data_IF_154548216716
#
_entry.id   IF_154548216716
#
_cell.length_a   1.000
_cell.length_b   1.000
_cell.length_c   1.000
_cell.angle_alpha   90.00
_cell.angle_beta   90.00
_cell.angle_gamma   90.00
#
_symmetry.space_group_name_H-M   'P 1'
#
loop_
_entity.id
_entity.type
_entity.pdbx_description
1 polymer ?
#
# COMPACT_ATOMS: atom_id res chain seq x y z
N UNK A 1 -8.98 -1.71 45.86
CA UNK A 1 -10.64 -0.73 45.02
C UNK A 1 -9.94 -1.36 43.84
N UNK A 2 -10.73 -1.89 43.14
CA UNK A 2 -10.72 -2.63 41.65
C UNK A 2 -11.20 -1.52 40.80
N UNK A 3 -11.10 -0.07 40.28
CA UNK A 3 -11.41 0.58 39.72
C UNK A 3 -11.42 -0.37 38.46
N UNK A 4 -13.38 -0.49 37.62
CA UNK A 4 -13.16 -1.13 36.52
C UNK A 4 -12.55 -0.75 35.62
N UNK A 5 -12.16 -1.67 34.79
CA UNK A 5 -10.86 -1.42 33.49
C UNK A 5 -11.34 -0.55 32.59
N UNK A 6 -12.79 -0.54 32.42
CA UNK A 6 -13.98 0.69 31.88
C UNK A 6 -13.47 2.21 32.16
N UNK A 7 -14.08 2.27 33.81
CA UNK A 7 -13.86 3.19 34.75
C UNK A 7 -12.54 4.03 34.63
N UNK A 8 -11.24 3.25 34.40
CA UNK A 8 -10.22 3.80 33.99
C UNK A 8 -9.90 4.23 32.62
N UNK A 9 -10.66 3.55 31.64
CA UNK A 9 -10.37 3.93 30.41
C UNK A 9 -11.12 5.17 30.27
N UNK A 10 -12.24 5.10 30.47
CA UNK A 10 -13.39 6.40 30.91
C UNK A 10 -12.41 8.07 31.39
N UNK A 11 -11.94 7.39 32.94
CA UNK A 11 -11.46 8.60 33.48
C UNK A 11 -10.07 9.01 32.47
N UNK A 12 -9.39 8.21 31.75
CA UNK A 12 -8.37 8.71 30.84
C UNK A 12 -8.87 9.27 29.38
N UNK A 13 -9.72 8.84 28.94
CA UNK A 13 -10.32 9.43 28.06
C UNK A 13 -10.90 10.64 28.41
N UNK A 14 -11.53 11.07 29.28
CA UNK A 14 -11.65 12.28 29.98
C UNK A 14 -11.04 13.63 30.48
N UNK A 15 -9.90 12.91 30.62
CA UNK A 15 -8.39 13.62 31.04
C UNK A 15 -7.58 13.89 29.94
N UNK A 16 -7.70 13.25 28.99
CA UNK A 16 -7.35 13.11 27.62
C UNK A 16 -8.54 14.42 26.66
N UNK A 17 -9.57 14.70 26.58
CA UNK A 17 -10.42 15.51 26.17
C UNK A 17 -10.64 16.97 26.67
N UNK A 18 -10.04 17.15 28.14
CA UNK A 18 -9.90 18.25 28.79
C UNK A 18 -8.88 18.46 28.30
N UNK A 19 -7.51 18.21 28.21
CA UNK A 19 -6.46 18.95 28.11
C UNK A 19 -6.30 19.35 26.37
N UNK A 20 -7.01 18.50 25.45
CA UNK A 20 -7.65 18.70 23.85
C UNK A 20 -8.39 19.73 23.82
N UNK A 21 -9.33 20.85 25.06
CA UNK A 21 -9.82 21.38 25.06
C UNK A 21 -9.27 22.77 25.65
N UNK A 22 -8.43 22.49 26.42
CA UNK A 22 -7.57 23.29 27.37
C UNK A 22 -6.77 24.28 25.46
N UNK A 23 -5.65 22.94 24.94
CA UNK A 23 -5.54 23.74 23.88
C UNK A 23 -5.86 24.22 22.81
N UNK A 24 -7.45 24.09 22.52
CA UNK A 24 -8.31 24.34 21.50
C UNK A 24 -8.74 26.01 22.16
N UNK A 25 -8.69 26.37 23.27
CA UNK A 25 -8.77 27.24 23.75
C UNK A 25 -8.00 28.38 23.57
N UNK A 26 -6.48 27.70 24.04
CA UNK A 26 -5.14 28.37 23.98
C UNK A 26 -4.96 29.03 22.48
N UNK A 27 -5.17 28.27 21.72
CA UNK A 27 -5.69 28.25 20.39
C UNK A 27 -6.19 29.62 19.85
N UNK A 28 -7.38 29.56 20.35
CA UNK A 28 -8.40 30.61 20.16
C UNK A 28 -8.13 31.71 20.58
N UNK A 29 -7.86 31.81 22.08
CA UNK A 29 -6.74 33.07 22.60
C UNK A 29 -5.86 33.89 21.87
N UNK A 30 -5.09 32.66 21.04
CA UNK A 30 -4.02 33.02 20.69
C UNK A 30 -4.19 34.25 19.30
N UNK A 31 -5.64 33.36 18.22
CA UNK A 31 -5.32 33.74 17.07
C UNK A 31 -6.67 35.78 17.43
N UNK A 32 -7.42 35.42 18.49
CA UNK A 32 -8.07 36.32 18.69
C UNK A 32 -6.85 37.69 19.15
N UNK A 33 -6.08 37.16 19.93
CA UNK A 33 -4.66 37.80 20.14
C UNK A 33 -4.02 38.99 18.83
N UNK A 34 -3.53 38.09 18.11
CA UNK A 34 -3.47 38.58 16.68
C UNK A 34 -4.24 39.69 16.15
N UNK A 35 -5.34 39.62 16.29
CA UNK A 35 -6.56 40.59 15.77
C UNK A 35 -7.09 39.21 14.92
N UNK A 36 -7.30 38.32 14.59
CA UNK A 36 -8.44 37.41 13.86
C UNK A 36 -9.92 37.86 14.39
N UNK A 37 -10.70 37.64 13.49
CA UNK A 37 -12.11 37.74 13.99
C UNK A 37 -12.80 36.71 14.58
N UNK A 38 -13.01 36.64 15.52
CA UNK A 38 -13.41 36.33 16.73
C UNK A 38 -14.19 34.67 16.41
N UNK A 39 -15.10 34.62 15.27
CA UNK A 39 -15.79 33.89 14.90
C UNK A 39 -14.56 32.51 14.09
N UNK A 40 -13.65 33.09 13.32
CA UNK A 40 -12.88 32.06 12.47
C UNK A 40 -11.40 31.75 13.83
N UNK A 41 -11.39 32.40 14.70
CA UNK A 41 -10.19 32.13 16.04
C UNK A 41 -11.26 30.79 16.51
N UNK A 42 -12.82 31.30 16.62
CA UNK A 42 -13.34 29.96 17.42
C UNK A 42 -13.88 28.99 16.92
N UNK A 43 -13.72 29.12 15.58
CA UNK A 43 -14.01 27.85 14.15
C UNK A 43 -12.13 27.30 14.44
N UNK A 44 -10.79 27.64 13.88
CA UNK A 44 -9.68 26.95 14.53
C UNK A 44 -9.54 26.64 15.83
N UNK A 45 -10.10 27.15 16.76
CA UNK A 45 -9.75 26.93 17.95
C UNK A 45 -10.45 25.55 18.86
N UNK A 46 -12.20 25.72 18.02
CA UNK A 46 -13.03 23.87 18.07
C UNK A 46 -11.93 22.83 17.32
N UNK A 47 -11.79 22.92 16.23
CA UNK A 47 -11.08 22.23 15.37
C UNK A 47 -9.93 21.94 15.62
N UNK A 48 -8.91 22.42 16.57
CA UNK A 48 -7.77 22.03 16.78
C UNK A 48 -8.12 20.96 18.20
N UNK A 49 -8.95 21.79 18.93
CA UNK A 49 -9.12 20.66 19.71
C UNK A 49 -9.88 19.31 19.75
N UNK A 50 -10.65 19.13 18.92
CA UNK A 50 -10.93 18.19 18.72
C UNK A 50 -10.10 17.39 17.55
N UNK A 51 -9.25 17.83 16.85
CA UNK A 51 -7.95 16.63 16.51
C UNK A 51 -7.14 16.18 16.95
N UNK A 52 -6.97 16.95 18.12
CA UNK A 52 -5.65 17.30 19.21
C UNK A 52 -6.49 15.92 19.76
N UNK A 53 -7.76 15.81 20.40
CA UNK A 53 -8.62 14.96 21.29
C UNK A 53 -8.51 13.46 20.71
N UNK A 54 -8.64 13.63 19.31
CA UNK A 54 -8.71 12.56 18.54
C UNK A 54 -6.91 11.70 18.75
N UNK A 55 -6.24 12.33 18.57
CA UNK A 55 -4.74 12.37 18.17
C UNK A 55 -4.21 11.58 19.53
N UNK A 56 -4.60 12.50 20.36
CA UNK A 56 -4.21 12.38 21.85
C UNK A 56 -5.01 11.09 22.62
N UNK A 57 -6.15 10.61 22.00
CA UNK A 57 -6.68 9.13 22.55
C UNK A 57 -5.70 8.11 22.19
N UNK A 58 -6.09 7.93 20.05
CA UNK A 58 -5.28 7.24 20.09
C UNK A 58 -4.03 7.10 19.88
N UNK A 59 -3.09 8.03 20.31
CA UNK A 59 -1.31 7.24 20.23
C UNK A 59 -1.50 7.41 22.01
N UNK A 60 -1.87 8.00 22.74
CA UNK A 60 -1.70 8.06 24.50
C UNK A 60 -2.57 6.82 25.22
N UNK A 61 -3.83 6.98 25.11
CA UNK A 61 -4.71 5.79 25.39
C UNK A 61 -4.29 4.16 24.73
N UNK A 62 -3.49 4.12 24.12
CA UNK A 62 -2.44 3.25 23.51
C UNK A 62 -2.16 2.33 24.74
N UNK A 63 -3.34 1.10 25.09
CA UNK A 63 -2.95 0.52 26.55
C UNK A 63 -1.28 0.05 27.00
N UNK A 64 -0.80 0.10 28.09
CA UNK A 64 0.54 -0.56 28.52
C UNK A 64 0.07 -2.26 27.84
N UNK A 65 -1.07 -3.01 27.67
CA UNK A 65 -0.95 -4.31 27.26
C UNK A 65 -0.53 -4.17 25.64
N UNK A 66 -1.29 -3.28 24.65
CA UNK A 66 -0.87 -3.09 23.36
C UNK A 66 0.97 -2.53 23.34
N UNK A 67 1.71 -1.81 24.43
CA UNK A 67 3.09 -1.57 24.28
C UNK A 67 3.51 -2.90 25.13
N UNK A 68 3.08 -3.76 25.94
CA UNK A 68 3.83 -5.12 26.38
C UNK A 68 3.56 -5.98 25.26
N UNK A 69 1.99 -6.18 24.82
CA UNK A 69 2.46 -6.89 23.27
C UNK A 69 2.72 -6.93 22.21
N UNK A 70 2.98 -5.43 21.65
CA UNK A 70 4.18 -5.06 20.68
C UNK A 70 5.51 -5.44 21.02
N UNK A 71 5.32 -5.19 22.11
CA UNK A 71 7.40 -5.93 23.06
C UNK A 71 7.75 -7.28 22.80
N UNK A 72 6.50 -7.59 23.14
CA UNK A 72 6.84 -9.35 23.27
C UNK A 72 6.63 -9.87 21.83
N UNK A 73 6.00 -9.41 20.90
CA UNK A 73 5.88 -9.34 19.41
C UNK A 73 7.31 -8.96 19.19
N UNK A 74 7.99 -8.06 19.23
CA UNK A 74 9.45 -7.77 18.89
C UNK A 74 10.03 -8.68 19.30
N UNK A 75 10.12 -9.26 20.98
CA UNK A 75 10.72 -10.37 21.18
C UNK A 75 11.13 -11.79 20.59
N UNK A 76 9.34 -12.34 20.16
CA UNK A 76 9.96 -13.46 20.01
C UNK A 76 9.97 -13.26 18.00
N UNK A 77 9.62 -12.49 16.98
CA UNK A 77 10.03 -11.98 16.11
C UNK A 77 11.76 -11.80 16.10
N UNK A 78 12.75 -11.46 16.78
CA UNK A 78 13.79 -11.61 17.62
C UNK A 78 14.58 -13.02 17.66
N UNK A 79 13.71 -13.75 18.50
CA UNK A 79 14.06 -14.64 18.71
C UNK A 79 13.82 -15.77 17.60
N UNK A 80 12.83 -15.52 16.63
CA UNK A 80 12.76 -16.15 15.15
C UNK A 80 13.67 -15.96 14.40
N UNK A 81 14.42 -15.38 14.19
CA UNK A 81 15.58 -14.66 13.61
C UNK A 81 16.89 -14.74 14.09
N UNK A 82 17.15 -15.35 15.22
CA UNK A 82 17.95 -15.41 15.80
C UNK A 82 18.95 -16.63 15.09
N UNK A 83 18.63 -17.77 14.76
CA UNK A 83 19.20 -19.07 14.80
C UNK A 83 19.19 -18.20 12.90
N UNK A 84 18.95 -17.17 12.46
CA UNK A 84 19.14 -17.51 10.75
C UNK A 84 20.47 -16.15 11.00
N UNK A 85 20.73 -15.37 12.02
CA UNK A 85 21.48 -14.47 12.10
C UNK A 85 22.81 -15.12 12.43
N UNK A 86 23.12 -16.60 13.66
CA UNK A 86 23.33 -16.97 14.15
C UNK A 86 23.93 -17.75 12.81
N UNK A 87 23.62 -18.26 12.08
CA UNK A 87 24.48 -19.55 10.77
C UNK A 87 24.82 -18.55 9.91
N UNK A 88 24.21 -17.14 9.66
CA UNK A 88 25.30 -16.00 8.96
C UNK A 88 26.33 -16.11 9.25
N UNK A 89 26.12 -15.16 10.87
CA UNK A 89 27.40 -15.03 11.32
C UNK A 89 28.84 -15.92 11.60
N UNK A 90 28.26 -17.50 11.28
CA UNK A 90 28.82 -18.36 10.71
C UNK A 90 29.69 -18.45 9.76
N UNK A 91 29.43 -17.42 9.34
CA UNK A 91 29.98 -17.85 7.36
C UNK A 91 30.97 -16.45 7.71
N UNK A 92 32.09 -16.95 7.36
CA UNK A 92 33.20 -16.25 7.82
C UNK A 92 33.50 -15.67 6.00
N UNK A 93 32.83 -14.32 5.92
CA UNK A 93 33.07 -13.43 4.39
C UNK A 93 34.63 -13.51 4.41
N UNK A 94 35.49 -13.84 3.63
CA UNK A 94 37.14 -13.61 3.84
C UNK A 94 36.85 -12.49 2.72
N UNK A 95 36.68 -11.45 3.45
CA UNK A 95 37.21 -9.99 2.98
C UNK A 95 38.67 -9.81 2.69
N UNK A 96 38.42 -11.35 0.91
CA UNK A 96 40.08 -10.80 0.76
C UNK A 96 40.83 -9.37 0.32
N UNK A 97 41.41 -9.16 1.25
CA UNK A 97 42.55 -8.14 1.04
C UNK A 97 43.00 -8.11 -0.42
N UNK A 98 42.74 -6.95 -0.89
CA UNK A 98 43.10 -6.71 -2.61
C UNK A 98 44.56 -7.31 -2.59
N UNK A 99 44.95 -8.33 -3.28
CA UNK A 99 46.65 -8.61 -3.39
C UNK A 99 46.50 -7.95 -4.74
N UNK A 100 47.76 -6.84 -5.15
CA UNK A 100 48.12 -6.07 -5.95
C UNK A 100 48.35 -6.29 -7.41
N UNK A 101 48.45 -5.58 -8.06
CA UNK A 101 48.69 -5.97 -9.34
C UNK A 101 49.80 -7.59 -10.16
N UNK A 102 49.49 -7.58 -11.21
CA UNK A 102 50.25 -8.31 -11.87
C UNK A 102 49.70 -10.32 -11.15
N UNK A 103 48.83 -11.31 -12.09
CA UNK A 103 49.40 -12.05 -12.83
C UNK A 103 48.18 -12.60 -13.53
N UNK A 104 48.20 -13.54 -14.51
CA UNK A 104 47.36 -13.97 -15.45
C UNK A 104 45.77 -14.78 -15.30
N UNK A 105 45.42 -14.76 -16.39
CA UNK A 105 43.47 -14.75 -16.69
C UNK A 105 43.65 -16.60 -16.27
N UNK A 106 42.77 -16.49 -15.18
CA UNK A 106 41.94 -18.27 -15.08
C UNK A 106 40.35 -17.60 -14.68
N UNK A 107 39.58 -18.06 -15.42
CA UNK A 107 38.11 -17.58 -14.72
C UNK A 107 37.90 -18.90 -13.92
N UNK A 108 37.07 -18.38 -12.77
CA UNK A 108 36.51 -19.64 -11.99
C UNK A 108 34.69 -19.63 -12.51
N UNK A 109 34.63 -20.29 -12.97
CA UNK A 109 33.22 -21.17 -13.63
C UNK A 109 31.87 -21.14 -12.18
N UNK A 110 30.86 -20.23 -12.35
CA UNK A 110 29.80 -20.52 -11.35
C UNK A 110 28.50 -20.85 -12.51
N UNK A 111 27.97 -22.18 -12.51
CA UNK A 111 27.17 -22.28 -13.22
C UNK A 111 25.62 -21.22 -13.17
N UNK A 112 25.72 -20.72 -14.15
CA UNK A 112 24.40 -19.58 -14.33
C UNK A 112 23.56 -19.99 -15.16
N UNK A 113 22.29 -20.79 -14.46
CA UNK A 113 21.09 -21.32 -14.79
C UNK A 113 20.32 -20.02 -15.27
N UNK A 114 20.09 -19.82 -16.49
CA UNK A 114 19.23 -18.73 -16.95
C UNK A 114 19.15 -19.11 -18.58
N UNK A 115 17.71 -19.11 -18.90
CA UNK A 115 17.36 -19.15 -20.09
C UNK A 115 17.48 -17.72 -21.33
N UNK A 116 18.52 -17.69 -21.63
CA UNK A 116 18.93 -16.64 -23.04
C UNK A 116 17.99 -16.06 -23.27
N UNK A 117 17.66 -14.88 -23.22
CA UNK A 117 17.26 -13.92 -24.17
C UNK A 117 18.02 -14.19 -25.93
N UNK A 118 17.29 -13.91 -26.39
CA UNK A 118 17.73 -13.70 -27.89
C UNK A 118 17.14 -12.72 -28.49
N UNK A 119 17.33 -11.43 -28.64
CA UNK A 119 18.04 -10.69 -29.88
C UNK A 119 16.89 -9.88 -30.31
N UNK A 120 17.20 -8.75 -30.15
CA UNK A 120 16.46 -7.35 -30.75
C UNK A 120 16.61 -7.42 -32.53
N UNK A 121 15.90 -7.34 -32.93
CA UNK A 121 16.01 -5.91 -34.09
C UNK A 121 15.33 -4.78 -34.13
N UNK A 122 16.57 -3.60 -34.63
CA UNK A 122 15.94 -1.84 -34.96
C UNK A 122 16.11 -1.63 -36.41
N UNK A 123 15.31 -0.32 -36.83
CA UNK A 123 14.50 0.03 -36.96
C UNK A 123 14.32 0.67 -38.04
N UNK A 124 12.59 1.15 -38.32
CA UNK A 124 12.49 1.61 -39.62
C UNK A 124 11.74 1.54 -41.21
N UNK A 125 10.75 1.39 -41.73
CA UNK A 125 10.33 2.84 -41.41
C UNK A 125 8.67 3.46 -41.76
N UNK A 126 8.04 4.56 -41.62
CA UNK A 126 6.93 5.09 -41.59
C UNK A 126 6.54 5.16 -42.98
N UNK A 127 4.69 5.17 -43.09
CA UNK A 127 4.21 6.65 -43.42
C UNK A 127 3.07 7.00 -42.54
N UNK A 128 2.54 7.77 -42.05
CA UNK A 128 1.49 8.97 -42.27
C UNK A 128 0.47 8.71 -42.54
N UNK A 129 -0.85 9.12 -42.54
CA UNK A 129 -0.90 10.74 -42.08
C UNK A 129 -2.61 10.57 -41.54
N UNK A 130 -2.88 10.84 -40.69
CA UNK A 130 -4.42 11.36 -40.06
C UNK A 130 -5.06 12.11 -41.08
N UNK A 131 -7.08 12.32 -41.25
CA UNK A 131 -7.63 13.43 -39.61
C UNK A 131 -8.32 12.90 -39.26
N UNK A 132 -8.67 13.21 -37.94
CA UNK A 132 -9.20 14.27 -36.95
C UNK A 132 -10.51 14.43 -37.07
N UNK A 133 -12.02 14.91 -36.08
CA UNK A 133 -12.49 15.78 -35.38
C UNK A 133 -12.38 15.18 -34.13
N UNK A 134 -12.48 16.91 -33.85
CA UNK A 134 -12.78 16.81 -31.89
C UNK A 134 -13.46 18.27 -31.77
N UNK A 135 -13.78 18.68 -31.01
CA UNK A 135 -13.57 18.01 -29.36
C UNK A 135 -15.29 18.68 -28.65
N UNK A 136 -15.33 18.22 -27.28
CA UNK A 136 -16.26 19.17 -25.90
C UNK A 136 -15.98 18.22 -24.51
N UNK A 137 -16.17 18.26 -23.55
CA UNK A 137 -15.46 19.18 -22.71
C UNK A 137 -15.16 18.61 -21.25
N UNK A 138 -13.87 19.03 -20.60
CA UNK A 138 -13.60 18.25 -18.96
C UNK A 138 -14.41 18.95 -17.94
N UNK A 139 -13.84 18.50 -16.84
CA UNK A 139 -12.32 18.75 -15.93
C UNK A 139 -11.79 17.73 -15.53
N UNK A 140 -10.37 17.64 -16.04
CA UNK A 140 -9.19 18.07 -15.43
C UNK A 140 -8.09 17.04 -14.18
N UNK A 141 -7.05 16.76 -14.28
CA UNK A 141 -6.45 16.22 -15.10
C UNK A 141 -5.44 15.44 -13.32
N UNK A 142 -5.33 14.13 -12.80
CA UNK A 142 -4.72 13.84 -12.16
C UNK A 142 -3.60 13.21 -12.56
N UNK A 143 -2.15 12.84 -12.21
CA UNK A 143 -0.94 12.71 -12.85
C UNK A 143 -0.67 11.49 -13.64
N UNK A 144 -1.24 11.62 -15.15
CA UNK A 144 -1.00 10.22 -16.06
C UNK A 144 0.40 9.89 -15.60
N UNK A 145 0.49 8.75 -14.97
CA UNK A 145 1.97 7.97 -15.22
C UNK A 145 0.52 6.22 -15.59
N UNK A 146 0.65 5.72 -16.98
CA UNK A 146 0.36 4.86 -17.16
C UNK A 146 -1.00 5.19 -17.98
N UNK A 147 -1.51 4.17 -18.84
CA UNK A 147 -2.60 4.39 -19.42
C UNK A 147 -4.20 3.39 -18.61
N UNK A 148 -4.87 4.34 -18.16
CA UNK A 148 -6.11 3.39 -17.21
C UNK A 148 -6.78 2.69 -18.23
N UNK A 149 -6.57 1.00 -17.78
CA UNK A 149 -7.55 -0.56 -17.85
C UNK A 149 -8.80 0.05 -18.34
N UNK A 150 -9.40 -0.68 -18.91
CA UNK A 150 -10.54 -1.15 -19.52
C UNK A 150 -11.51 -1.18 -18.51
N UNK A 151 -12.48 -0.49 -17.96
CA UNK A 151 -13.37 -0.48 -16.84
C UNK A 151 -14.81 -0.37 -17.28
N UNK A 152 -15.84 -1.29 -16.62
CA UNK A 152 -17.52 -0.91 -16.54
C UNK A 152 -17.88 -0.28 -15.86
N UNK A 153 -18.90 0.34 -16.22
CA UNK A 153 -19.39 0.88 -14.72
C UNK A 153 -20.55 0.38 -14.37
N UNK A 154 -20.71 -0.97 -14.76
CA UNK A 154 -21.42 -1.99 -13.80
C UNK A 154 -20.88 -3.34 -14.36
N UNK A 155 -21.27 -4.25 -13.47
CA UNK A 155 -20.89 -5.90 -13.90
C UNK A 155 -21.93 -6.44 -14.94
N UNK A 156 -21.07 -7.22 -15.96
CA UNK A 156 -21.92 -8.06 -16.71
C UNK A 156 -23.30 -8.67 -16.39
N UNK A 157 -23.94 -8.91 -17.50
CA UNK A 157 -25.15 -10.29 -17.44
C UNK A 157 -25.16 -11.25 -16.27
N UNK A 158 -23.78 -11.70 -16.11
CA UNK A 158 -23.36 -12.85 -15.27
C UNK A 158 -23.06 -12.26 -13.49
N UNK A 159 -23.35 -11.48 -13.14
CA UNK A 159 -22.85 -10.29 -12.03
C UNK A 159 -21.31 -10.05 -12.17
N UNK A 160 -20.34 -9.85 -10.81
CA UNK A 160 -19.09 -9.87 -10.71
C UNK A 160 -18.29 -10.80 -10.16
N UNK A 161 -17.27 -10.96 -10.71
CA UNK A 161 -16.53 -12.23 -9.80
C UNK A 161 -16.09 -12.10 -8.67
N UNK A 162 -15.98 -13.20 -7.81
CA UNK A 162 -14.73 -13.21 -6.82
C UNK A 162 -13.74 -12.59 -6.56
N UNK A 163 -13.53 -11.12 -6.50
CA UNK A 163 -12.08 -11.13 -7.34
C UNK A 163 -11.30 -11.10 -5.56
N UNK A 164 -12.00 -11.47 -4.29
CA UNK A 164 -11.29 -11.92 -3.22
C UNK A 164 -10.45 -13.46 -3.30
N UNK A 165 -10.95 -14.21 -4.66
CA UNK A 165 -10.07 -15.35 -4.67
C UNK A 165 -8.64 -14.95 -5.45
N UNK A 166 -8.31 -14.00 -5.71
CA UNK A 166 -6.75 -13.47 -5.93
C UNK A 166 -6.11 -13.09 -4.66
N UNK A 167 -4.99 -13.63 -4.30
CA UNK A 167 -4.03 -13.36 -3.34
C UNK A 167 -3.73 -12.23 -3.45
N UNK A 168 -4.03 -11.44 -2.00
CA UNK A 168 -3.70 -10.01 -1.87
C UNK A 168 -4.99 -9.53 -2.22
N UNK A 169 -6.15 -9.60 -2.83
CA UNK A 169 -7.45 -9.03 -2.54
C UNK A 169 -7.99 -9.34 -1.65
N UNK A 170 -8.40 -8.32 -0.74
CA UNK A 170 -9.32 -9.02 0.10
C UNK A 170 -10.49 -8.13 0.25
N UNK A 171 -11.80 -8.42 1.02
CA UNK A 171 -13.10 -7.25 0.83
C UNK A 171 -13.13 -6.07 0.42
N UNK A 172 -12.05 -5.19 0.95
CA UNK A 172 -11.71 -4.01 1.22
C UNK A 172 -10.96 -3.76 -0.58
N UNK A 173 -10.25 -4.17 -0.64
CA UNK A 173 -9.78 -3.50 -2.42
C UNK A 173 -10.71 -4.22 -3.24
N UNK A 174 -11.66 -5.47 -3.32
CA UNK A 174 -12.48 -5.54 -4.52
C UNK A 174 -13.22 -4.23 -4.23
N UNK A 175 -13.79 -4.02 -2.95
CA UNK A 175 -14.67 -2.93 -3.42
C UNK A 175 -14.49 -1.54 -4.02
N UNK A 176 -12.61 -1.22 -3.76
CA UNK A 176 -12.46 -0.53 -4.73
C UNK A 176 -12.28 -0.65 -5.86
N UNK A 177 -11.89 -1.99 -6.27
CA UNK A 177 -11.79 -2.55 -7.53
C UNK A 177 -13.07 -1.95 -8.25
N UNK A 178 -13.97 -2.87 -7.76
CA UNK A 178 -14.98 -2.36 -8.02
C UNK A 178 -15.89 -0.65 -8.46
N UNK A 179 -15.52 -0.40 -7.55
CA UNK A 179 -15.83 1.17 -7.66
C UNK A 179 -14.90 1.45 -8.90
N UNK A 180 -13.51 1.24 -9.37
CA UNK A 180 -13.13 2.01 -10.51
C UNK A 180 -13.34 1.33 -11.44
N UNK A 181 -14.58 0.36 -11.26
CA UNK A 181 -15.20 -0.22 -12.49
C UNK A 181 -14.27 -1.42 -13.52
N UNK A 182 -13.87 -2.40 -12.27
CA UNK A 182 -13.08 -4.00 -12.28
C UNK A 182 -14.08 -5.07 -11.62
N UNK A 183 -14.54 -5.60 -11.95
CA UNK A 183 -16.22 -6.20 -11.55
C UNK A 183 -15.55 -8.51 -12.01
N UNK A 184 -14.16 -8.15 -13.41
CA UNK A 184 -14.13 -9.43 -13.52
C UNK A 184 -12.70 -10.10 -13.69
N UNK A 185 -12.45 -11.44 -13.70
CA UNK A 185 -10.97 -11.87 -13.74
C UNK A 185 -10.56 -11.37 -15.27
N UNK A 186 -11.58 -11.84 -16.10
CA UNK A 186 -11.24 -11.59 -17.56
C UNK A 186 -10.43 -9.87 -17.80
N UNK A 187 -11.01 -9.00 -17.13
CA UNK A 187 -9.99 -7.24 -17.09
C UNK A 187 -8.88 -7.59 -16.22
N UNK A 188 -8.80 -8.31 -15.28
CA UNK A 188 -7.38 -8.01 -14.24
C UNK A 188 -6.43 -8.99 -15.30
N UNK A 189 -6.78 -10.22 -15.96
CA UNK A 189 -5.86 -10.83 -16.79
C UNK A 189 -5.60 -10.62 -18.09
N UNK A 190 -6.18 -9.01 -18.65
CA UNK A 190 -5.34 -8.44 -19.86
C UNK A 190 -4.63 -7.48 -19.20
N UNK A 191 -4.57 -7.35 -18.43
CA UNK A 191 -3.88 -5.67 -18.08
C UNK A 191 -2.38 -6.03 -18.34
N UNK A 192 -2.14 -5.22 -19.28
CA UNK A 192 -0.26 -4.17 -19.35
C UNK A 192 0.04 -3.92 -18.26
N UNK A 193 1.42 -4.42 -18.50
CA UNK A 193 2.45 -3.70 -17.13
C UNK A 193 1.74 -1.97 -17.17
N UNK A 194 1.79 -1.47 -18.01
CA UNK A 194 1.53 -0.21 -18.19
C UNK A 194 -0.11 0.02 -17.13
N UNK A 195 -0.78 -0.78 -17.46
CA UNK A 195 -2.34 -0.55 -16.62
C UNK A 195 -2.23 -1.29 -15.39
N UNK A 196 -1.34 -2.29 -15.24
CA UNK A 196 -0.92 -2.39 -13.31
C UNK A 196 0.15 -1.36 -12.73
N UNK A 197 0.26 -0.85 -13.29
CA UNK A 197 1.03 0.67 -12.66
C UNK A 197 -0.03 1.63 -12.15
N UNK A 198 -0.53 1.45 -13.65
CA UNK A 198 -1.58 2.98 -13.17
C UNK A 198 -3.07 2.22 -12.33
N UNK A 199 -3.30 1.04 -11.94
CA UNK A 199 -3.73 0.79 -11.03
C UNK A 199 -3.28 0.56 -9.79
N UNK A 200 -2.14 0.17 -9.64
CA UNK A 200 -1.11 0.28 -8.59
C UNK A 200 -0.92 1.67 -7.17
N UNK A 201 -0.82 2.67 -8.52
CA UNK A 201 -1.16 4.22 -8.11
C UNK A 201 -2.67 4.82 -7.83
N UNK A 202 -3.48 4.02 -8.42
CA UNK A 202 -4.94 4.70 -8.32
C UNK A 202 -5.21 3.89 -7.38
N UNK A 203 -5.01 2.34 -6.72
CA UNK A 203 -5.02 2.01 -5.21
C UNK A 203 -5.26 2.79 -4.13
N UNK A 204 -5.57 3.45 -3.78
CA UNK A 204 -5.64 4.32 -2.21
C UNK A 204 -5.33 3.61 -1.14
N UNK A 205 -4.26 3.83 -0.36
CA UNK A 205 -3.41 3.00 0.42
C UNK A 205 -3.17 1.50 0.48
N UNK A 206 -3.09 0.72 -0.88
CA UNK A 206 -2.97 -0.19 -1.55
C UNK A 206 -1.79 -0.51 -2.33
N UNK A 207 -0.82 0.47 -2.58
CA UNK A 207 -0.35 0.84 -3.78
C UNK A 207 1.01 -0.40 -3.72
N UNK A 208 1.04 -0.86 -5.02
CA UNK A 208 2.17 -2.03 -5.44
C UNK A 208 1.81 -2.80 -5.11
N UNK A 209 0.73 -3.77 -5.09
CA UNK A 209 -0.07 -4.70 -4.14
C UNK A 209 -0.61 -5.58 -5.69
N UNK A 210 -0.98 -4.92 -6.92
CA UNK A 210 -1.26 -5.54 -8.02
C UNK A 210 -0.09 -6.04 -8.81
N UNK A 211 1.29 -5.76 -8.89
CA UNK A 211 2.64 -6.33 -9.23
C UNK A 211 3.19 -7.05 -8.13
N UNK A 212 2.94 -6.93 -6.92
CA UNK A 212 3.92 -7.82 -6.22
C UNK A 212 2.99 -8.95 -5.89
N UNK A 213 1.65 -9.05 -5.54
CA UNK A 213 0.92 -10.28 -5.29
C UNK A 213 0.42 -10.93 -7.06
N UNK A 214 1.64 -10.20 -7.87
CA UNK A 214 1.18 -10.96 -9.40
C UNK A 214 -0.80 -11.42 -9.66
N UNK A 215 -1.52 -10.09 -9.67
CA UNK A 215 -2.57 -10.22 -9.85
C UNK A 215 -3.52 -11.06 -11.27
N UNK A 216 -2.33 -10.08 -12.24
CA UNK A 216 -2.79 -10.69 -13.44
C UNK A 216 -2.17 -12.26 -13.97
N UNK A 217 -1.50 -12.61 -13.30
CA UNK A 217 -1.09 -14.21 -13.85
C UNK A 217 -2.53 -15.26 -12.98
N UNK A 218 -2.70 -14.76 -11.61
CA UNK A 218 -3.59 -15.38 -10.94
C UNK A 218 -4.93 -15.39 -11.41
N UNK A 219 -5.57 -13.66 -11.96
CA UNK A 219 -6.40 -13.54 -12.86
C UNK A 219 -6.71 -14.28 -14.15
N UNK A 220 -5.69 -14.83 -14.58
CA UNK A 220 -5.56 -15.76 -15.79
C UNK A 220 -6.25 -17.02 -15.74
N UNK A 221 -5.92 -17.49 -14.75
CA UNK A 221 -6.22 -19.18 -13.90
C UNK A 221 -7.33 -18.99 -13.64
N UNK A 222 -7.68 -18.00 -12.89
CA UNK A 222 -9.22 -18.28 -12.82
C UNK A 222 -10.25 -17.66 -13.81
N UNK A 223 -10.24 -16.60 -14.26
CA UNK A 223 -10.63 -16.56 -15.73
C UNK A 223 -11.15 -17.51 -16.73
N UNK A 224 -9.91 -18.56 -16.71
CA UNK A 224 -10.17 -20.26 -17.07
C UNK A 224 -11.00 -20.87 -16.68
N UNK A 225 -11.30 -21.02 -15.39
CA UNK A 225 -11.70 -21.82 -14.72
C UNK A 225 -11.04 -22.48 -13.95
N UNK A 226 -9.59 -21.89 -13.66
CA UNK A 226 -8.52 -23.15 -12.85
C UNK A 226 -8.93 -22.44 -11.43
N UNK A 227 -8.00 -23.03 -10.70
CA UNK A 227 -8.04 -22.52 -8.95
C UNK A 227 -6.66 -22.15 -8.68
N UNK A 228 -6.29 -21.28 -8.09
CA UNK A 228 -4.85 -21.41 -7.68
C UNK A 228 -5.31 -22.01 -6.18
N UNK A 229 -3.54 -22.39 -5.79
CA UNK A 229 -3.33 -22.68 -4.51
C UNK A 229 -3.96 -21.74 -3.60
N UNK A 230 -4.39 -20.58 -3.58
CA UNK A 230 -4.72 -19.60 -2.21
C UNK A 230 -6.47 -19.60 -2.14
N UNK A 231 -6.97 -20.08 -3.85
CA UNK A 231 -8.69 -20.13 -3.84
C UNK A 231 -8.98 -21.56 -3.33
N UNK A 232 -8.00 -22.30 -3.60
CA UNK A 232 -8.41 -24.08 -2.63
C UNK A 232 -8.40 -24.00 -1.14
N UNK A 233 -7.45 -23.05 -0.69
CA UNK A 233 -7.51 -23.08 0.80
C UNK A 233 -8.60 -22.34 1.24
N UNK A 234 -9.38 -21.19 0.21
CA UNK A 234 -9.90 -19.69 0.99
C UNK A 234 -11.27 -20.60 0.70
N UNK A 235 -11.73 -21.70 -0.37
CA UNK A 235 -13.16 -21.98 -0.45
C UNK A 235 -13.44 -23.32 0.86
#
# INVERSE_FOLDING_TARGET
MNISRSEAKFKMAIFWWLLAAVIGVTVMAFLVWIGIWALVAFAAGAGTGIVAGFFLIANFCRTNEEMAASAKALREGEAARKPYLDANAAKVLVSAKKPGADAAKVAPTVPKSAPKAAAAPKPAPKPAAAPAVAPAAAPAPVAETGKRPASLKAPRKGGADDLTRIKGVGAKLEKLCNDLGFYHYDQIAKWTPEEVAWVDENLEGFKGRVSRDEWVAQAKILAAGGETEFSKKTD
#
